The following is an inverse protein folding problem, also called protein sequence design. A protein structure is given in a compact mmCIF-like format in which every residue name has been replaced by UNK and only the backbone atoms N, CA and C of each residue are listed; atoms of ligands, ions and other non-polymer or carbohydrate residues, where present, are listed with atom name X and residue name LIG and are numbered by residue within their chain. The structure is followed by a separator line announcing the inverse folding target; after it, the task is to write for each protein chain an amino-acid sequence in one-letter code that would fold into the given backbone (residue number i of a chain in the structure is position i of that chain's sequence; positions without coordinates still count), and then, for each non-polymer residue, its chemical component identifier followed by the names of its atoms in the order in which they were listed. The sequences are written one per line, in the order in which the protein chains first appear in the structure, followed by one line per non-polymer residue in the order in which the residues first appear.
data_IF_315913317912
#
_entry.id   IF_315913317912
#
_cell.length_a   1.000
_cell.length_b   1.000
_cell.length_c   1.000
_cell.angle_alpha   90.00
_cell.angle_beta   90.00
_cell.angle_gamma   90.00
#
_symmetry.space_group_name_H-M   'P 1'
#
loop_
_entity.id
_entity.type
_entity.pdbx_description
1 polymer ?
#
# COMPACT_ATOMS: atom_id res chain seq x y z
N UNK A 1 11.80 13.19 -6.88
CA UNK A 1 10.69 12.75 -6.87
C UNK A 1 9.91 12.38 -7.63
N UNK A 2 9.71 12.63 -9.12
CA UNK A 2 8.67 12.78 -10.14
C UNK A 2 7.75 11.75 -10.30
N UNK A 3 8.44 10.42 -10.13
CA UNK A 3 7.51 8.88 -10.52
C UNK A 3 6.52 8.63 -10.36
N UNK A 4 6.17 8.89 -8.72
CA UNK A 4 4.90 8.08 -8.00
C UNK A 4 3.82 9.07 -8.22
N UNK A 5 3.93 10.75 -7.98
CA UNK A 5 2.61 11.11 -8.26
C UNK A 5 1.98 11.13 -9.71
N UNK A 6 3.13 10.55 -10.99
CA UNK A 6 2.26 10.72 -12.37
C UNK A 6 1.26 9.21 -12.30
N UNK A 7 2.06 7.97 -11.50
CA UNK A 7 1.74 7.23 -11.36
C UNK A 7 -0.16 7.47 -10.98
N UNK A 8 -0.40 8.01 -9.74
CA UNK A 8 -1.61 8.13 -9.00
C UNK A 8 -2.67 8.96 -9.66
N UNK A 9 -2.22 9.56 -10.58
CA UNK A 9 -2.96 10.58 -11.65
C UNK A 9 -3.65 9.41 -12.72
N UNK A 10 -2.50 8.47 -13.10
CA UNK A 10 -2.96 7.90 -14.27
C UNK A 10 -4.00 6.84 -13.54
N UNK A 11 -4.08 6.15 -12.47
CA UNK A 11 -4.96 5.37 -11.79
C UNK A 11 -5.65 6.12 -11.57
N UNK A 12 -6.24 7.14 -10.58
CA UNK A 12 -7.52 7.81 -10.26
C UNK A 12 -8.15 7.86 -12.10
N UNK A 13 -7.22 8.35 -12.78
CA UNK A 13 -8.22 8.54 -14.42
C UNK A 13 -9.21 7.14 -14.43
N UNK A 14 -8.33 5.74 -14.77
CA UNK A 14 -8.68 4.58 -14.97
C UNK A 14 -9.96 4.15 -14.00
N UNK A 15 -10.10 4.64 -12.31
CA UNK A 15 -10.83 4.25 -11.40
C UNK A 15 -12.39 5.14 -12.06
N UNK A 16 -12.23 6.40 -12.44
CA UNK A 16 -13.00 7.67 -12.60
C UNK A 16 -14.12 7.03 -14.17
N UNK A 17 -12.91 6.32 -14.90
CA UNK A 17 -13.65 5.89 -15.94
C UNK A 17 -14.76 4.82 -15.67
N UNK A 18 -13.82 3.37 -15.21
CA UNK A 18 -14.75 2.65 -14.43
C UNK A 18 -16.03 2.92 -13.86
N UNK A 19 -15.87 3.77 -12.90
CA UNK A 19 -17.14 4.33 -12.24
C UNK A 19 -17.81 4.52 -13.06
N UNK A 20 -17.44 5.64 -14.21
CA UNK A 20 -18.74 6.53 -15.18
C UNK A 20 -19.11 5.41 -15.70
N UNK A 21 -18.62 4.45 -16.48
CA UNK A 21 -19.24 3.21 -16.76
C UNK A 21 -20.29 2.57 -16.19
N UNK A 22 -20.34 2.56 -15.32
CA UNK A 22 -21.26 1.75 -13.94
C UNK A 22 -22.29 2.73 -13.53
N UNK A 23 -21.92 4.18 -14.15
CA UNK A 23 -22.82 5.23 -14.08
C UNK A 23 -22.67 5.27 -12.15
N UNK A 24 -21.97 5.32 -11.85
CA UNK A 24 -21.40 5.61 -10.37
C UNK A 24 -20.28 7.09 -10.21
N UNK A 25 -20.28 7.41 -9.27
CA UNK A 25 -19.05 8.50 -9.09
C UNK A 25 -17.96 8.28 -7.76
N UNK A 26 -16.93 9.37 -8.18
CA UNK A 26 -15.88 8.96 -6.93
C UNK A 26 -16.38 9.27 -5.82
N UNK A 27 -16.85 10.15 -5.38
CA UNK A 27 -17.53 10.65 -4.15
C UNK A 27 -18.45 9.07 -3.11
N UNK A 28 -19.35 9.07 -4.48
CA UNK A 28 -20.03 7.69 -3.79
C UNK A 28 -19.03 6.51 -3.23
N UNK A 29 -18.41 6.19 -4.25
CA UNK A 29 -17.60 5.02 -3.99
C UNK A 29 -16.20 5.24 -2.97
N UNK A 30 -16.02 6.19 -2.60
CA UNK A 30 -15.11 6.94 -1.55
C UNK A 30 -16.16 6.91 -0.17
N UNK A 31 -17.27 7.21 0.00
CA UNK A 31 -17.98 7.11 1.23
C UNK A 31 -18.48 5.57 1.50
N UNK A 32 -18.69 4.70 0.03
CA UNK A 32 -19.06 3.42 0.28
C UNK A 32 -17.98 2.24 0.70
N UNK A 33 -16.77 2.75 0.71
CA UNK A 33 -15.88 2.20 1.56
C UNK A 33 -15.26 2.52 2.38
N UNK A 34 -15.97 3.66 3.43
CA UNK A 34 -16.06 4.33 4.40
C UNK A 34 -14.83 5.28 4.53
N UNK A 35 -14.37 5.95 3.38
CA UNK A 35 -13.57 7.21 3.53
C UNK A 35 -14.47 8.51 3.03
N UNK A 36 -14.08 9.30 3.84
CA UNK A 36 -14.16 10.78 3.68
C UNK A 36 -13.70 11.21 2.30
N UNK A 37 -14.85 12.02 1.20
CA UNK A 37 -14.63 12.64 -0.04
C UNK A 37 -12.61 13.40 0.12
N UNK A 38 -12.99 14.27 0.45
CA UNK A 38 -11.41 15.25 1.21
C UNK A 38 -10.75 14.46 1.17
N UNK A 39 -10.52 13.26 2.05
CA UNK A 39 -9.55 12.03 2.06
C UNK A 39 -8.92 11.50 1.24
N UNK A 40 -10.82 11.09 0.38
CA UNK A 40 -10.06 10.05 -0.79
C UNK A 40 -9.44 10.81 -2.11
N UNK A 41 -9.99 12.11 -2.01
CA UNK A 41 -8.88 13.06 -3.30
C UNK A 41 -7.53 13.08 -2.57
N UNK A 42 -7.64 13.63 -1.37
CA UNK A 42 -5.84 14.17 -0.92
C UNK A 42 -5.32 12.70 -1.38
N UNK A 43 -5.42 11.31 -1.14
CA UNK A 43 -4.56 10.26 -1.19
C UNK A 43 -4.05 9.93 -2.86
N UNK A 44 -4.73 10.66 -3.77
CA UNK A 44 -3.98 10.46 -5.23
C UNK A 44 -3.53 11.87 -5.39
N UNK A 45 -3.51 13.34 -4.25
CA UNK A 45 -3.09 14.04 -5.02
C UNK A 45 -1.18 14.18 -3.96
N UNK A 46 -1.12 13.46 -3.08
CA UNK A 46 -0.17 13.78 -2.10
C UNK A 46 0.76 12.99 -2.35
N UNK A 47 0.12 11.56 -3.04
CA UNK A 47 0.98 10.15 -2.60
C UNK A 47 0.86 9.00 -1.64
N UNK A 48 -0.05 9.08 -0.81
CA UNK A 48 -0.25 8.17 0.08
C UNK A 48 -1.12 7.06 0.40
N UNK A 49 -2.02 6.71 -1.13
CA UNK A 49 -2.85 6.02 -1.26
C UNK A 49 -2.18 4.42 -0.19
N UNK A 50 -2.39 4.08 0.30
CA UNK A 50 -2.08 2.41 0.85
C UNK A 50 -2.95 1.40 -0.27
N UNK A 51 -2.31 0.26 -0.45
CA UNK A 51 -2.86 -0.71 -0.98
C UNK A 51 -4.03 -1.38 -0.32
N UNK A 52 -4.33 -1.56 1.35
CA UNK A 52 -5.77 -1.96 1.32
C UNK A 52 -6.38 -0.86 0.55
N UNK A 53 -6.50 0.48 0.88
CA UNK A 53 -7.65 1.18 0.17
C UNK A 53 -7.59 0.73 -1.99
N UNK A 54 -6.79 1.02 -2.37
CA UNK A 54 -6.43 0.21 -3.15
C UNK A 54 -7.19 -1.21 -4.07
N UNK A 55 -7.17 -2.00 -2.98
CA UNK A 55 -8.07 -3.49 -2.67
C UNK A 55 -9.31 -3.06 -2.24
N UNK A 56 -9.69 -2.25 -1.60
CA UNK A 56 -11.36 -1.78 -1.56
C UNK A 56 -11.89 -1.29 -2.48
N UNK A 57 -11.34 -0.34 -3.41
CA UNK A 57 -11.71 -0.08 -4.48
C UNK A 57 -11.82 -0.97 -5.68
N UNK A 58 -10.33 -1.75 -5.61
CA UNK A 58 -10.85 -2.70 -6.97
C UNK A 58 -11.98 -3.72 -6.55
N UNK A 59 -11.96 -3.92 -5.23
CA UNK A 59 -13.54 -5.14 -4.88
C UNK A 59 -14.60 -4.22 -5.33
N UNK A 60 -14.69 -3.02 -4.89
CA UNK A 60 -15.96 -2.13 -5.30
C UNK A 60 -16.11 -2.07 -6.61
N UNK A 61 -15.41 -1.91 -8.19
CA UNK A 61 -14.93 -2.33 -8.93
C UNK A 61 -15.73 -3.66 -9.50
N UNK A 62 -14.81 -4.28 -8.95
CA UNK A 62 -15.64 -6.10 -8.98
C UNK A 62 -14.34 -6.08 -10.37
N UNK A 63 -13.06 -5.39 -9.92
CA UNK A 63 -11.74 -6.19 -10.72
C UNK A 63 -10.76 -6.69 -9.86
N UNK A 64 -9.30 -7.03 -10.44
CA UNK A 64 -8.46 -7.26 -9.43
C UNK A 64 -7.39 -6.58 -9.31
N UNK A 65 -6.93 -5.88 -7.95
CA UNK A 65 -5.99 -5.03 -8.34
C UNK A 65 -4.90 -4.69 -9.23
N UNK A 66 -4.38 -5.69 -10.03
CA UNK A 66 -3.36 -5.94 -11.11
C UNK A 66 -3.93 -5.79 -12.22
N UNK A 67 -5.39 -5.99 -12.51
CA UNK A 67 -5.46 -5.36 -13.52
C UNK A 67 -5.95 -3.85 -13.65
N UNK A 68 -6.53 -2.83 -12.54
CA UNK A 68 -6.57 -2.06 -12.39
C UNK A 68 -5.48 -1.36 -12.41
N UNK A 69 -4.46 -2.00 -12.13
CA UNK A 69 -2.48 -1.02 -12.42
C UNK A 69 -2.39 -1.42 -13.61
N UNK A 70 -2.44 -2.48 -14.17
CA UNK A 70 -1.90 -2.92 -15.80
C UNK A 70 -3.46 -1.49 -16.69
N UNK A 71 -4.15 -1.75 -16.48
CA UNK A 71 -4.86 -0.63 -17.64
C UNK A 71 -4.75 0.72 -17.22
N UNK A 72 -4.00 1.25 -15.61
CA UNK A 72 -3.64 2.62 -15.72
C UNK A 72 -2.24 3.06 -16.17
N UNK A 73 -1.53 1.95 -16.73
CA UNK A 73 -0.16 2.31 -17.44
C UNK A 73 -0.39 2.24 -18.90
N UNK A 74 -1.22 2.03 -19.28
CA UNK A 74 -1.22 1.69 -20.57
C UNK A 74 -0.57 0.13 -20.21
N UNK A 75 -0.44 -0.15 -22.29
CA UNK A 75 0.41 -1.81 -22.62
C UNK A 75 2.05 -1.63 -22.43
N UNK A 76 2.43 -0.36 -21.38
CA UNK A 76 3.59 -0.13 -21.48
C UNK A 76 3.89 -1.42 -20.42
N UNK A 77 3.88 -2.94 -20.99
CA UNK A 77 4.53 -3.57 -19.70
C UNK A 77 6.22 -3.17 -20.10
N UNK A 78 6.57 -2.19 -19.43
CA UNK A 78 7.69 -1.74 -19.35
C UNK A 78 8.81 -3.36 -18.80
N UNK A 79 9.76 -3.84 -19.04
CA UNK A 79 10.31 -4.64 -18.61
C UNK A 79 10.91 -3.80 -16.86
N UNK A 80 11.09 -4.58 -15.82
CA UNK A 80 11.36 -4.59 -14.52
C UNK A 80 12.91 -3.36 -14.92
N UNK A 81 12.98 -2.53 -14.92
CA UNK A 81 14.19 -1.70 -14.76
C UNK A 81 14.55 -1.57 -13.53
N UNK A 82 15.64 -2.20 -13.39
CA UNK A 82 16.05 -2.52 -12.00
C UNK A 82 16.97 -1.31 -11.18
N UNK A 83 16.05 -0.24 -11.16
CA UNK A 83 16.54 0.96 -11.18
C UNK A 83 15.47 2.19 -10.49
N UNK A 84 16.11 1.85 -9.30
CA UNK A 84 15.48 3.45 -7.96
C UNK A 84 14.25 2.84 -6.76
N UNK A 85 15.29 2.84 -5.94
CA UNK A 85 14.05 2.74 -4.58
C UNK A 85 14.00 1.33 -3.47
N UNK A 86 13.89 0.53 -4.45
CA UNK A 86 13.21 -0.91 -3.87
C UNK A 86 14.58 -1.88 -3.06
N UNK A 87 16.01 -1.03 -3.40
CA UNK A 87 16.83 -1.91 -2.58
C UNK A 87 17.23 -1.35 -0.99
N UNK A 88 16.88 0.00 -1.25
CA UNK A 88 17.00 0.91 0.18
C UNK A 88 16.16 0.88 0.95
N UNK A 89 14.93 0.75 0.42
CA UNK A 89 13.44 0.18 1.95
C UNK A 89 13.72 -0.90 1.83
N UNK A 90 13.85 -2.33 0.98
CA UNK A 90 14.07 -3.33 1.97
C UNK A 90 15.44 -3.67 2.85
N UNK A 91 16.57 -2.42 2.67
CA UNK A 91 17.77 -3.03 3.36
C UNK A 91 17.32 -1.89 4.63
N UNK A 92 15.96 -1.28 4.47
CA UNK A 92 15.83 -0.12 5.82
C UNK A 92 14.59 -1.39 6.30
N UNK A 93 14.30 -2.38 5.55
CA UNK A 93 12.88 -3.26 6.42
C UNK A 93 13.60 -4.69 7.00
N UNK A 94 15.15 -4.90 6.30
CA UNK A 94 15.66 -5.81 7.09
C UNK A 94 16.30 -5.13 8.01
N UNK A 95 17.08 -4.59 8.14
CA UNK A 95 17.32 -3.79 9.84
C UNK A 95 16.55 -3.46 10.79
N UNK A 96 15.20 -2.86 10.48
CA UNK A 96 14.02 -2.95 11.19
C UNK A 96 13.80 -4.30 11.78
N UNK A 97 13.76 -5.27 11.05
CA UNK A 97 13.23 -6.61 11.64
C UNK A 97 14.39 -7.01 12.44
N UNK A 98 15.95 -7.13 11.98
CA UNK A 98 16.94 -7.61 12.66
C UNK A 98 16.68 -6.96 14.15
N UNK A 99 16.96 -5.59 14.08
CA UNK A 99 16.90 -4.90 15.31
C UNK A 99 15.67 -5.82 16.31
N UNK A 100 14.31 -5.96 15.64
CA UNK A 100 13.14 -6.43 16.31
C UNK A 100 13.27 -8.04 17.03
N UNK A 101 14.31 -8.68 16.01
CA UNK A 101 14.48 -10.08 16.44
C UNK A 101 15.61 -9.75 17.69
N UNK A 102 16.64 -9.24 17.67
CA UNK A 102 17.02 -8.97 18.93
C UNK A 102 16.69 -8.32 20.27
N UNK A 103 15.87 -7.54 20.17
CA UNK A 103 15.07 -6.50 21.06
C UNK A 103 13.77 -8.41 21.53
N UNK A 104 13.26 -8.97 20.62
CA UNK A 104 12.82 -10.06 21.27
C UNK A 104 13.90 -11.56 22.09
N UNK A 105 14.73 -11.43 21.44
CA UNK A 105 16.13 -12.74 21.77
C UNK A 105 16.04 -12.41 23.49
N UNK A 106 16.72 -10.69 23.87
CA UNK A 106 16.61 -10.28 24.80
C UNK A 106 15.79 -10.78 25.78
N UNK A 107 14.06 -10.51 25.39
CA UNK A 107 13.35 -10.62 26.35
C UNK A 107 13.12 -11.93 26.73
N UNK A 108 13.33 -12.58 25.68
CA UNK A 108 13.46 -14.11 25.92
C UNK A 108 13.80 -14.85 27.30
N UNK A 109 15.72 -14.02 26.82
CA UNK A 109 16.52 -14.10 27.95
C UNK A 109 16.20 -13.58 29.39
N UNK A 110 15.90 -12.63 29.23
CA UNK A 110 15.10 -11.97 30.62
C UNK A 110 13.95 -12.67 31.25
N UNK A 111 12.82 -13.49 30.53
CA UNK A 111 11.93 -14.19 30.88
C UNK A 111 12.23 -15.70 31.73
N UNK A 112 13.73 -16.47 30.89
CA UNK A 112 13.83 -17.65 31.24
C UNK A 112 15.00 -17.54 32.14
N UNK A 113 15.33 -16.02 32.65
CA UNK A 113 16.20 -15.73 34.19
C UNK A 113 15.01 -15.67 35.35
N UNK A 114 14.00 -14.72 34.95
CA UNK A 114 13.09 -14.45 35.58
C UNK A 114 12.71 -16.02 35.81
N UNK A 115 12.16 -17.09 35.25
CA UNK A 115 11.68 -18.38 35.44
C UNK A 115 12.43 -19.13 36.40
N UNK A 116 13.61 -18.94 35.96
CA UNK A 116 15.50 -19.98 36.86
C UNK A 116 14.99 -19.46 38.62
N UNK A 117 15.37 -17.65 38.46
CA UNK A 117 15.19 -17.43 39.95
C UNK A 117 13.92 -17.57 40.19
N UNK A 118 12.79 -18.35 39.97
CA UNK A 118 11.58 -18.33 40.62
C UNK A 118 11.42 -19.58 41.15
N UNK A 119 12.48 -20.50 40.13
CA UNK A 119 12.48 -22.09 40.59
C UNK A 119 13.51 -22.61 42.05
N UNK A 120 14.21 -21.16 42.48
CA UNK A 120 15.40 -21.47 43.43
C UNK A 120 14.42 -21.08 44.73
#
# INVERSE_FOLDING_TARGET
MRGGKMVLKELKTTIDARLTKKGLNFKKMALDIGLTQAGAYRMFENGSLKVTVLEEIAKYLNVGVTELLIESYGNTISEPTNQYGGREYIEQTIERIKKKIEDLERQVEHINRRLNDKNV
#
